data_IF_701350678307
#
_entry.id   IF_701350678307
#
_cell.length_a   1.000
_cell.length_b   1.000
_cell.length_c   1.000
_cell.angle_alpha   90.00
_cell.angle_beta   90.00
_cell.angle_gamma   90.00
#
_symmetry.space_group_name_H-M   'P 1'
#
loop_
_entity.id
_entity.type
_entity.pdbx_description
1 polymer ?
#
# COMPACT_ATOMS: atom_id res chain seq x y z
N UNK A 1 7.07 -31.53 0.96
CA UNK A 1 6.04 -32.16 1.54
C UNK A 1 5.39 -31.54 0.27
N UNK A 2 4.27 -31.54 -0.97
CA UNK A 2 3.90 -30.91 -1.75
C UNK A 2 2.72 -31.28 -1.55
N UNK A 3 1.90 -29.90 -0.92
CA UNK A 3 0.65 -30.46 -0.40
C UNK A 3 -0.19 -29.66 -1.36
N UNK A 4 -0.55 -30.40 -1.61
CA UNK A 4 -2.15 -30.34 -3.01
C UNK A 4 -3.38 -29.92 -2.22
N UNK A 5 -3.94 -28.62 -1.96
CA UNK A 5 -4.80 -28.45 -1.23
C UNK A 5 -6.18 -28.78 -2.10
N UNK A 6 -6.11 -29.30 -3.38
CA UNK A 6 -6.70 -29.97 -4.45
C UNK A 6 -7.87 -30.70 -3.89
N UNK A 7 -6.84 -31.85 -3.31
CA UNK A 7 -7.72 -32.96 -2.37
C UNK A 7 -8.73 -32.49 -1.73
N UNK A 8 -8.26 -31.30 -0.77
CA UNK A 8 -9.46 -31.25 0.41
C UNK A 8 -10.68 -30.41 -0.05
N UNK A 9 -10.52 -29.76 -1.46
CA UNK A 9 -11.80 -29.42 -1.94
C UNK A 9 -12.64 -29.83 -2.60
N UNK A 10 -12.43 -31.17 -2.68
CA UNK A 10 -13.08 -31.91 -3.20
C UNK A 10 -14.54 -32.91 -2.63
N UNK A 11 -14.58 -32.87 -1.41
CA UNK A 11 -15.49 -32.93 -0.39
C UNK A 11 -16.04 -31.74 0.28
N UNK A 12 -17.79 -31.34 -0.25
CA UNK A 12 -18.45 -30.40 0.00
C UNK A 12 -18.59 -30.00 1.11
N UNK A 13 -19.16 -31.32 1.91
CA UNK A 13 -19.26 -30.79 3.27
C UNK A 13 -18.02 -31.01 4.42
N UNK A 14 -17.22 -31.36 3.96
CA UNK A 14 -15.40 -30.80 4.89
C UNK A 14 -15.40 -29.32 4.34
N UNK A 15 -15.74 -28.87 3.35
CA UNK A 15 -15.05 -27.21 2.57
C UNK A 15 -16.04 -26.55 3.35
N UNK A 16 -17.50 -27.07 3.40
CA UNK A 16 -18.17 -25.84 4.33
C UNK A 16 -17.88 -25.50 5.62
N UNK A 17 -17.77 -26.38 6.11
CA UNK A 17 -17.38 -26.83 7.48
C UNK A 17 -15.87 -26.31 8.14
N UNK A 18 -14.66 -26.00 7.29
CA UNK A 18 -13.50 -25.65 6.76
C UNK A 18 -13.88 -24.16 6.94
N UNK A 19 -14.32 -23.63 6.31
CA UNK A 19 -14.87 -22.68 5.50
C UNK A 19 -15.78 -21.63 7.10
N UNK A 20 -16.28 -21.93 7.22
CA UNK A 20 -17.48 -22.02 8.50
C UNK A 20 -16.23 -21.75 9.89
N UNK A 21 -16.03 -22.62 9.96
CA UNK A 21 -14.19 -22.47 11.09
C UNK A 21 -13.75 -21.22 10.69
N UNK A 22 -13.09 -21.18 9.42
CA UNK A 22 -12.13 -19.86 9.13
C UNK A 22 -13.01 -19.13 9.29
N UNK A 23 -13.80 -18.72 8.86
CA UNK A 23 -14.68 -17.41 8.93
C UNK A 23 -15.14 -16.93 10.41
N UNK A 24 -15.14 -17.97 11.33
CA UNK A 24 -15.24 -17.63 13.33
C UNK A 24 -13.95 -17.58 13.38
N UNK A 25 -12.77 -18.01 12.95
CA UNK A 25 -11.21 -17.56 13.53
C UNK A 25 -11.26 -16.33 13.02
N UNK A 26 -11.44 -15.95 11.53
CA UNK A 26 -11.10 -14.73 10.92
C UNK A 26 -11.56 -13.38 11.55
N UNK A 27 -13.23 -13.79 12.01
CA UNK A 27 -13.80 -12.62 13.08
C UNK A 27 -12.98 -12.64 14.49
N UNK A 28 -12.87 -13.69 15.13
CA UNK A 28 -12.68 -13.35 16.68
C UNK A 28 -10.79 -12.93 16.20
N UNK A 29 -9.98 -13.37 15.72
CA UNK A 29 -8.94 -12.33 15.36
C UNK A 29 -8.97 -11.11 14.87
N UNK A 30 -9.88 -10.37 14.86
CA UNK A 30 -9.99 -9.20 13.66
C UNK A 30 -10.05 -8.64 12.56
N UNK A 31 -9.87 -10.00 11.99
CA UNK A 31 -10.08 -9.53 10.28
C UNK A 31 -11.00 -9.60 9.63
N UNK A 32 -11.40 -8.43 9.99
CA UNK A 32 -12.63 -7.49 9.56
C UNK A 32 -12.62 -6.53 8.86
N UNK A 33 -13.77 -6.36 8.27
CA UNK A 33 -14.25 -5.13 7.20
C UNK A 33 -15.90 -4.31 7.35
N UNK A 34 -15.60 -3.16 7.11
CA UNK A 34 -17.43 -2.66 7.23
C UNK A 34 -17.95 -3.26 5.77
N UNK A 35 -19.07 -3.01 5.89
CA UNK A 35 -19.94 -3.93 5.39
C UNK A 35 -20.26 -2.93 3.66
N UNK A 36 -20.65 -3.20 3.10
CA UNK A 36 -20.39 -2.19 1.76
C UNK A 36 -21.86 -1.61 1.85
N UNK A 37 -22.87 -1.67 2.28
CA UNK A 37 -23.82 -0.65 2.54
C UNK A 37 -23.60 -0.08 3.55
N UNK A 38 -22.69 -0.12 4.62
CA UNK A 38 -22.55 0.78 5.86
C UNK A 38 -21.09 1.26 6.35
N UNK A 39 -20.27 1.48 4.64
CA UNK A 39 -18.68 1.79 4.78
C UNK A 39 -18.12 3.01 6.39
N UNK A 40 -19.18 3.59 6.44
CA UNK A 40 -19.28 4.87 7.75
C UNK A 40 -19.69 4.28 8.96
N UNK A 41 -20.16 3.26 9.24
CA UNK A 41 -20.50 2.64 10.33
C UNK A 41 -19.79 0.72 11.66
N UNK A 42 -19.35 1.06 11.69
CA UNK A 42 -19.12 0.00 12.62
C UNK A 42 -20.00 -1.16 13.74
N UNK A 43 -21.19 -0.43 13.26
CA UNK A 43 -21.80 -1.68 13.92
C UNK A 43 -22.37 -2.75 13.91
N UNK A 44 -22.23 -3.00 12.16
CA UNK A 44 -22.09 -4.32 11.33
C UNK A 44 -20.74 -4.44 10.67
N UNK A 45 -20.29 -5.59 11.35
CA UNK A 45 -18.91 -5.34 10.44
C UNK A 45 -18.74 -6.99 9.98
N UNK A 46 -18.20 -7.41 9.20
CA UNK A 46 -17.89 -8.69 8.20
C UNK A 46 -16.36 -8.84 8.34
N UNK A 47 -15.57 -10.71 7.74
CA UNK A 47 -14.79 -10.94 7.11
C UNK A 47 -13.89 -10.26 6.44
N UNK A 48 -12.68 -9.87 6.32
CA UNK A 48 -11.85 -9.40 4.96
C UNK A 48 -12.24 -10.60 4.23
N UNK A 49 -12.39 -11.06 2.99
CA UNK A 49 -11.94 -11.62 1.60
C UNK A 49 -10.61 -12.59 2.15
N UNK A 50 -10.62 -12.95 2.55
CA UNK A 50 -9.36 -14.57 2.47
C UNK A 50 -9.33 -15.65 1.73
N UNK A 51 -7.92 -16.44 1.80
CA UNK A 51 -7.95 -17.83 1.29
C UNK A 51 -7.90 -18.70 1.95
N UNK A 52 -9.01 -19.43 2.02
CA UNK A 52 -9.23 -20.68 2.73
C UNK A 52 -8.12 -21.62 2.86
N UNK A 53 -6.90 -21.63 2.21
CA UNK A 53 -5.40 -22.17 2.80
C UNK A 53 -4.41 -21.32 1.96
N UNK A 54 -3.16 -21.28 2.30
CA UNK A 54 -2.13 -20.53 2.00
C UNK A 54 -1.41 -20.83 0.79
N UNK A 55 -1.70 -19.88 -0.51
CA UNK A 55 -1.13 -20.30 -1.55
C UNK A 55 0.27 -20.55 -1.55
N UNK A 56 0.75 -21.82 -2.34
CA UNK A 56 2.44 -22.12 -2.70
C UNK A 56 2.67 -21.18 -3.13
N UNK A 57 4.36 -20.14 -2.74
CA UNK A 57 4.75 -19.62 -2.92
C UNK A 57 6.34 -19.84 -3.26
N UNK A 58 7.41 -19.77 -3.76
CA UNK A 58 8.73 -20.03 -4.01
C UNK A 58 9.23 -19.58 -2.78
N UNK A 59 9.90 -20.09 -1.99
CA UNK A 59 10.45 -19.26 -0.74
C UNK A 59 11.81 -18.91 -1.24
N UNK A 60 12.47 -18.85 -2.29
CA UNK A 60 13.69 -17.58 -3.27
C UNK A 60 13.13 -16.98 -3.51
N UNK A 61 12.30 -16.66 -4.35
CA UNK A 61 11.48 -15.49 -4.86
C UNK A 61 10.91 -14.76 -3.36
N UNK A 62 10.10 -15.09 -2.44
CA UNK A 62 9.69 -14.34 -1.55
C UNK A 62 11.08 -13.41 -0.54
N UNK A 63 11.86 -14.17 -0.86
CA UNK A 63 13.18 -13.96 -0.26
C UNK A 63 13.72 -12.97 -0.79
N UNK A 64 14.02 -13.27 -2.16
CA UNK A 64 14.56 -12.15 -3.11
C UNK A 64 13.84 -10.91 -2.93
N UNK A 65 12.44 -11.11 -3.03
CA UNK A 65 11.20 -9.60 -2.20
C UNK A 65 11.90 -8.84 -1.45
N UNK A 66 12.07 -9.62 -0.16
CA UNK A 66 12.07 -9.02 1.14
C UNK A 66 13.59 -8.23 0.84
N UNK A 67 14.15 -8.92 -0.06
CA UNK A 67 16.28 -7.98 0.00
C UNK A 67 15.75 -7.17 -0.43
N UNK A 68 14.95 -6.96 -1.91
CA UNK A 68 15.03 -5.54 -2.42
C UNK A 68 14.39 -5.04 -1.77
N UNK A 69 13.37 -5.10 -0.86
CA UNK A 69 12.16 -3.37 -0.48
C UNK A 69 13.01 -2.61 0.05
N UNK A 70 14.11 -2.39 0.69
CA UNK A 70 15.08 -1.72 1.44
C UNK A 70 15.88 -0.47 -0.01
N UNK A 71 16.05 -1.30 -0.95
CA UNK A 71 16.78 -0.64 -2.34
C UNK A 71 15.08 0.01 -2.92
N UNK A 72 14.41 -0.20 -3.31
CA UNK A 72 13.30 0.34 -3.27
C UNK A 72 12.65 1.80 -2.64
N UNK A 73 12.30 1.18 -1.55
CA UNK A 73 12.30 2.54 -0.50
C UNK A 73 13.24 3.62 -0.49
N UNK A 74 14.60 3.43 -1.10
CA UNK A 74 15.23 4.80 -0.99
C UNK A 74 15.46 4.54 -2.56
N UNK A 75 15.16 4.22 -3.33
CA UNK A 75 14.97 4.93 -4.83
C UNK A 75 13.45 5.46 -4.89
N UNK A 76 12.64 5.27 -4.20
CA UNK A 76 11.42 5.88 -3.95
C UNK A 76 11.37 7.32 -3.33
N UNK A 77 12.31 7.41 -1.82
CA UNK A 77 12.70 8.44 -2.00
C UNK A 77 13.66 9.45 -2.20
N UNK A 78 14.18 9.06 -2.98
CA UNK A 78 15.65 9.97 -4.08
C UNK A 78 14.84 10.11 -5.11
N UNK A 79 13.63 9.44 -5.83
CA UNK A 79 13.04 9.86 -7.19
C UNK A 79 11.71 11.06 -6.26
N UNK A 80 11.12 11.24 -5.03
CA UNK A 80 10.11 12.10 -4.21
C UNK A 80 10.91 13.59 -4.41
N UNK A 81 12.32 13.61 -3.57
CA UNK A 81 13.11 14.36 -3.69
C UNK A 81 13.81 15.30 -5.15
N UNK A 82 13.74 14.61 -6.13
CA UNK A 82 13.83 14.88 -7.65
C UNK A 82 13.44 16.06 -8.06
N UNK A 83 13.13 16.75 -7.98
CA UNK A 83 11.21 17.45 -8.63
C UNK A 83 11.87 17.45 -10.23
N UNK A 84 13.16 17.80 -10.56
CA UNK A 84 13.41 17.83 -12.00
C UNK A 84 13.15 16.77 -13.21
N UNK A 85 13.37 15.57 -12.40
CA UNK A 85 12.95 14.46 -12.41
C UNK A 85 11.69 14.16 -12.68
N UNK A 86 10.95 14.22 -12.01
CA UNK A 86 9.80 14.47 -11.78
C UNK A 86 8.28 15.20 -12.72
N UNK A 87 9.13 16.05 -13.07
CA UNK A 87 8.93 17.24 -14.18
C UNK A 87 9.24 16.73 -15.31
N UNK A 88 10.46 16.18 -15.56
CA UNK A 88 10.32 15.53 -16.96
C UNK A 88 9.91 14.54 -17.41
N UNK A 89 9.37 13.54 -16.19
CA UNK A 89 8.48 12.29 -16.45
C UNK A 89 7.43 12.42 -16.80
N UNK A 90 6.61 13.60 -15.79
CA UNK A 90 5.21 13.38 -15.69
C UNK A 90 4.67 14.65 -17.25
N UNK A 91 5.86 15.35 -17.98
CA UNK A 91 5.49 16.89 -18.40
C UNK A 91 4.52 16.35 -19.95
N UNK A 92 4.47 14.73 -20.58
CA UNK A 92 3.57 14.52 -21.16
C UNK A 92 2.36 14.21 -20.34
N UNK A 93 2.21 13.39 -19.45
CA UNK A 93 0.91 12.81 -18.69
C UNK A 93 0.14 13.79 -18.02
N UNK A 94 1.09 14.96 -17.64
CA UNK A 94 0.29 16.14 -16.53
C UNK A 94 -0.76 16.80 -17.95
N UNK A 95 -0.78 16.71 -19.33
CA UNK A 95 -1.23 17.30 -20.77
C UNK A 95 -2.80 16.48 -20.36
N UNK A 96 -2.74 15.24 -19.88
CA UNK A 96 -3.62 14.24 -20.73
C UNK A 96 -4.36 13.65 -20.16
N UNK A 97 -3.67 13.84 -18.15
CA UNK A 97 -4.77 13.61 -17.31
C UNK A 97 -4.54 14.61 -16.12
N UNK A 98 -5.81 14.97 -15.65
CA UNK A 98 -6.28 16.28 -15.06
C UNK A 98 -6.47 15.69 -13.68
N UNK A 99 -6.00 14.58 -13.37
CA UNK A 99 -5.74 14.06 -11.61
C UNK A 99 -4.37 14.13 -11.38
N UNK A 100 -3.62 13.92 -12.36
CA UNK A 100 -1.51 13.34 -12.31
C UNK A 100 -1.47 15.00 -12.49
N UNK A 101 -1.97 15.91 -13.13
CA UNK A 101 -1.83 17.80 -13.45
C UNK A 101 -2.25 18.37 -11.98
N UNK A 102 -3.19 18.11 -11.23
CA UNK A 102 -3.76 18.49 -9.68
C UNK A 102 -2.52 18.38 -8.99
N UNK A 103 -2.39 17.01 -8.69
CA UNK A 103 -1.35 16.20 -7.55
C UNK A 103 0.25 16.92 -7.95
N UNK A 104 0.37 17.20 -9.31
CA UNK A 104 1.53 17.48 -9.38
C UNK A 104 1.67 19.60 -9.09
N UNK A 105 0.24 19.77 -9.75
CA UNK A 105 0.55 21.37 -9.02
C UNK A 105 0.29 21.45 -7.44
N UNK A 106 0.16 20.72 -6.73
CA UNK A 106 0.27 20.85 -5.02
C UNK A 106 1.62 20.78 -5.04
N UNK A 107 2.06 19.40 -5.59
CA UNK A 107 3.85 19.47 -5.19
C UNK A 107 5.04 20.72 -5.69
N UNK A 108 4.36 21.58 -6.94
CA UNK A 108 5.62 22.92 -7.11
C UNK A 108 4.31 23.87 -6.53
N UNK A 109 3.43 23.72 -6.00
CA UNK A 109 3.13 24.78 -5.00
C UNK A 109 3.77 24.78 -3.54
N UNK A 110 4.02 23.73 -2.74
CA UNK A 110 5.08 23.05 -1.76
C UNK A 110 6.24 23.58 -2.13
N UNK A 111 6.66 23.32 -3.00
CA UNK A 111 8.39 23.47 -3.38
C UNK A 111 8.89 24.99 -3.72
N UNK A 112 7.71 25.89 -4.08
CA UNK A 112 7.95 26.96 -4.36
C UNK A 112 7.48 27.73 -2.72
N UNK A 113 6.90 27.00 -1.99
CA UNK A 113 6.73 27.93 -0.50
C UNK A 113 7.35 27.29 0.68
N UNK A 114 8.57 26.45 -0.15
CA UNK A 114 9.71 26.20 0.68
C UNK A 114 9.48 25.00 1.73
N UNK A 115 10.06 23.90 1.62
CA UNK A 115 10.03 22.26 2.55
C UNK A 115 9.67 22.60 4.30
N UNK A 116 8.50 22.88 4.71
CA UNK A 116 8.25 23.47 6.30
C UNK A 116 8.66 22.08 6.85
N UNK A 117 8.16 20.92 6.59
CA UNK A 117 8.61 19.35 6.87
C UNK A 117 10.13 18.89 6.63
N UNK A 118 11.11 19.25 7.39
CA UNK A 118 12.06 18.42 7.20
C UNK A 118 12.08 17.23 7.79
N UNK A 119 11.98 15.66 6.65
CA UNK A 119 12.07 14.29 7.28
C UNK A 119 13.53 14.20 7.28
N UNK A 120 14.15 13.90 8.29
CA UNK A 120 15.44 13.73 8.69
C UNK A 120 16.56 12.83 7.65
N UNK A 121 17.59 13.58 6.68
CA UNK A 121 18.59 12.85 6.27
C UNK A 121 18.76 14.31 5.13
N UNK A 122 19.95 15.27 5.60
CA UNK A 122 20.33 16.12 5.25
C UNK A 122 19.88 17.56 4.58
N UNK A 123 20.55 18.33 5.45
CA UNK A 123 20.26 19.96 5.03
C UNK A 123 19.06 20.36 5.20
N UNK A 124 18.48 20.79 6.64
CA UNK A 124 17.34 22.07 6.49
C UNK A 124 18.60 23.03 6.98
N UNK A 125 19.41 23.61 6.08
CA UNK A 125 19.80 24.87 6.40
C UNK A 125 18.33 26.53 6.41
N UNK A 126 18.54 26.66 7.92
CA UNK A 126 17.77 27.63 8.21
C UNK A 126 18.59 28.70 7.51
N UNK A 127 17.13 29.12 6.71
CA UNK A 127 18.02 30.74 5.56
C UNK A 127 16.75 31.58 6.94
N UNK A 128 17.08 31.92 7.93
CA UNK A 128 16.13 32.78 8.68
C UNK A 128 15.88 33.78 7.68
N UNK A 129 14.22 34.34 7.32
CA UNK A 129 13.95 35.16 6.91
C UNK A 129 12.82 36.09 8.35
N UNK A 130 13.74 36.51 8.98
CA UNK A 130 13.41 37.99 9.90
C UNK A 130 13.19 38.96 9.03
N UNK A 131 11.47 39.46 8.86
CA UNK A 131 11.42 40.16 8.86
C UNK A 131 9.63 40.82 8.88
N UNK A 132 9.23 41.59 9.65
CA UNK A 132 8.93 42.63 9.84
C UNK A 132 8.37 43.20 8.63
#
# INVERSE_FOLDING_TARGET
MATNWGSLLQDEQQLEELARQAVDRALAEGVLLRTSQEPTSSEVVSYAPFTLFPSLVPSALLEQAYAVQMDFNLLVDAVSQNAAFLEQTLSSTIKQDDFTARLFHIHKQVLKEGIAQCCGATDCSREGKKHI
#
